data_IF_572008666128
#
_entry.id   IF_572008666128
#
_cell.length_a   1.000
_cell.length_b   1.000
_cell.length_c   1.000
_cell.angle_alpha   90.00
_cell.angle_beta   90.00
_cell.angle_gamma   90.00
#
_symmetry.space_group_name_H-M   'P 1'
#
loop_
_entity.id
_entity.type
_entity.pdbx_description
1 polymer ?
#
# COMPACT_ATOMS: atom_id res chain seq x y z
N UNK A 1 -14.00 19.82 13.61
CA UNK A 1 -12.96 18.88 13.90
C UNK A 1 -12.05 18.21 13.26
N UNK A 2 -10.68 18.34 13.64
CA UNK A 2 -9.45 17.48 12.91
C UNK A 2 -9.77 16.30 13.28
N UNK A 3 -10.02 15.29 12.57
CA UNK A 3 -9.92 14.03 12.58
C UNK A 3 -8.63 13.17 12.88
N UNK A 4 -8.31 12.87 14.35
CA UNK A 4 -6.91 12.14 14.28
C UNK A 4 -6.60 10.79 13.35
N UNK A 5 -5.96 10.85 12.70
CA UNK A 5 -5.37 9.39 12.15
C UNK A 5 -4.94 8.54 13.20
N UNK A 6 -6.15 7.60 12.59
CA UNK A 6 -5.81 6.10 13.30
C UNK A 6 -4.94 4.57 12.83
N UNK A 7 -5.37 4.81 11.31
CA UNK A 7 -4.82 4.06 10.54
C UNK A 7 -4.36 4.02 9.21
N UNK A 8 -3.24 3.68 8.76
CA UNK A 8 -2.30 4.16 7.78
C UNK A 8 -2.19 2.80 6.73
N UNK A 9 -1.96 2.86 5.45
CA UNK A 9 -1.75 1.77 4.52
C UNK A 9 -0.75 2.57 3.84
N UNK A 10 0.31 1.34 3.22
CA UNK A 10 1.45 1.23 2.46
C UNK A 10 1.23 0.96 1.52
N UNK A 11 1.53 0.90 0.21
CA UNK A 11 1.72 -0.01 -1.50
C UNK A 11 2.98 0.69 -1.71
N UNK A 12 3.83 -0.32 -2.54
CA UNK A 12 4.53 0.30 -3.48
C UNK A 12 3.47 -0.43 -5.11
N UNK A 13 3.86 0.55 -5.98
CA UNK A 13 3.10 -0.21 -7.17
C UNK A 13 4.64 0.19 -8.67
N UNK A 14 4.40 -0.23 -9.56
CA UNK A 14 4.86 -0.18 -11.12
C UNK A 14 6.18 -0.88 -10.89
N UNK A 15 7.22 -1.05 -11.28
CA UNK A 15 8.55 -1.16 -11.64
C UNK A 15 8.94 -1.68 -10.29
N UNK A 16 9.75 -2.90 -10.29
CA UNK A 16 10.65 -3.18 -8.75
C UNK A 16 11.90 -1.85 -9.16
N UNK A 17 12.34 -0.97 -7.99
CA UNK A 17 13.08 -0.17 -8.10
C UNK A 17 14.16 -0.39 -6.30
N UNK A 18 15.55 -0.47 -6.40
CA UNK A 18 15.96 -0.91 -5.42
C UNK A 18 15.77 -0.31 -4.20
N UNK A 19 15.47 0.86 -3.95
CA UNK A 19 14.58 1.48 -2.61
C UNK A 19 13.20 1.54 -2.43
N UNK A 20 12.43 0.55 -2.84
CA UNK A 20 11.07 0.42 -2.29
C UNK A 20 11.14 0.11 -0.99
N UNK A 21 12.22 -1.12 -0.79
CA UNK A 21 12.29 -1.50 0.55
C UNK A 21 12.64 -0.39 1.69
N UNK A 22 14.10 0.32 1.50
CA UNK A 22 13.99 1.39 2.48
C UNK A 22 12.91 2.73 2.00
N UNK A 23 11.86 3.09 1.55
CA UNK A 23 10.94 3.79 1.75
C UNK A 23 10.22 3.51 2.62
N UNK A 24 9.52 2.10 2.17
CA UNK A 24 8.88 1.20 3.64
C UNK A 24 9.51 1.58 4.57
N UNK A 25 10.80 1.22 5.06
CA UNK A 25 11.35 1.28 6.30
C UNK A 25 11.38 2.76 6.83
N UNK A 26 11.63 3.33 6.44
CA UNK A 26 11.42 4.78 6.93
C UNK A 26 10.19 5.17 6.92
N UNK A 27 8.99 5.04 6.53
CA UNK A 27 8.35 5.39 7.00
C UNK A 27 7.14 4.73 8.46
N UNK A 28 7.29 3.25 8.53
CA UNK A 28 7.48 2.31 9.66
C UNK A 28 8.36 3.31 10.72
N UNK A 29 9.74 3.63 10.29
CA UNK A 29 10.20 4.37 11.77
C UNK A 29 9.68 5.82 12.29
N UNK A 30 9.55 6.49 11.00
CA UNK A 30 9.06 7.45 11.37
C UNK A 30 7.76 7.18 12.28
N UNK A 31 6.24 6.53 11.06
CA UNK A 31 5.58 6.79 12.62
C UNK A 31 5.94 5.65 13.82
N UNK A 32 6.61 5.01 14.05
CA UNK A 32 6.96 4.28 15.00
C UNK A 32 7.53 5.38 15.89
N UNK A 33 8.36 6.18 15.35
CA UNK A 33 8.48 7.81 16.42
C UNK A 33 7.96 8.73 17.28
N UNK A 34 6.46 8.98 16.00
CA UNK A 34 5.40 10.10 15.89
C UNK A 34 4.63 9.60 16.29
N UNK A 35 3.94 8.55 15.95
CA UNK A 35 2.74 8.03 16.14
C UNK A 35 2.84 6.69 16.61
N UNK A 36 3.11 6.06 17.12
CA UNK A 36 3.44 4.65 17.78
C UNK A 36 1.60 3.71 17.95
N UNK A 37 0.60 4.87 18.25
CA UNK A 37 -0.36 4.07 18.09
C UNK A 37 -1.19 4.53 16.98
N UNK A 38 -0.27 4.86 16.02
CA UNK A 38 -1.24 4.57 14.37
C UNK A 38 -1.07 3.25 13.84
N UNK A 39 -2.13 2.60 13.53
CA UNK A 39 -1.73 1.02 12.79
C UNK A 39 -1.42 1.50 11.43
N UNK A 40 -0.40 0.64 11.16
CA UNK A 40 -0.36 0.65 9.77
C UNK A 40 -0.35 -0.86 9.29
N UNK A 41 -0.98 -1.00 8.07
CA UNK A 41 -0.84 -2.12 7.15
C UNK A 41 -0.15 -1.80 5.97
N UNK A 42 0.30 -2.78 5.21
CA UNK A 42 0.61 -3.00 4.24
C UNK A 42 0.16 -3.51 3.19
N UNK A 43 -0.15 -3.41 2.07
CA UNK A 43 -1.15 -3.38 0.40
C UNK A 43 -0.04 -5.01 -0.09
N UNK A 44 -0.24 -6.23 -0.20
CA UNK A 44 0.40 -6.97 -1.03
C UNK A 44 0.79 -7.17 -2.23
N UNK A 45 1.63 -6.67 -2.77
CA UNK A 45 1.80 -6.48 -4.36
C UNK A 45 0.99 -5.22 -5.11
N UNK A 46 0.94 -4.44 -4.00
CA UNK A 46 0.60 -3.28 -4.45
C UNK A 46 -0.96 -2.79 -4.76
N UNK A 47 -1.42 -2.00 -5.49
CA UNK A 47 -2.88 -2.19 -6.12
C UNK A 47 -3.58 -3.24 -6.31
N UNK A 48 -3.04 -4.36 -6.39
CA UNK A 48 -3.12 -5.89 -6.68
C UNK A 48 -4.07 -6.28 -5.32
N UNK A 49 -3.09 -6.25 -4.52
CA UNK A 49 -3.39 -6.39 -2.96
C UNK A 49 -4.26 -5.19 -2.53
N UNK A 50 -4.68 -4.14 -2.93
CA UNK A 50 -5.60 -3.16 -2.22
C UNK A 50 -7.11 -3.47 -3.15
N UNK A 51 -7.07 -3.98 -4.28
CA UNK A 51 -8.47 -4.58 -5.03
C UNK A 51 -8.68 -6.00 -4.32
N UNK A 52 -7.83 -6.99 -3.96
CA UNK A 52 -7.98 -8.34 -3.26
C UNK A 52 -8.08 -7.92 -1.63
N UNK A 53 -8.13 -7.03 -1.27
CA UNK A 53 -8.24 -6.88 0.34
C UNK A 53 -7.16 -7.46 0.81
N UNK A 54 -6.03 -7.86 0.18
CA UNK A 54 -5.02 -8.61 0.76
C UNK A 54 -3.62 -7.68 1.05
N UNK A 55 -3.04 -7.62 2.54
CA UNK A 55 -2.83 -6.61 3.35
C UNK A 55 -1.80 -7.36 4.55
N UNK A 56 -0.86 -6.87 5.15
CA UNK A 56 -0.41 -7.41 5.99
C UNK A 56 -0.38 -5.97 7.19
N UNK A 57 -0.22 -6.43 8.39
CA UNK A 57 -0.11 -5.46 9.59
C UNK A 57 1.05 -5.66 9.69
N UNK A 58 1.81 -4.25 10.00
CA UNK A 58 3.09 -4.37 10.68
C UNK A 58 3.12 -4.31 12.12
N UNK A 59 3.49 -4.88 13.18
CA UNK A 59 3.41 -5.49 14.33
C UNK A 59 4.45 -4.73 15.08
N UNK A 60 4.84 -4.74 16.80
CA UNK A 60 5.76 -4.49 17.22
C UNK A 60 6.96 -4.45 16.81
N UNK A 61 6.84 -6.09 16.46
CA UNK A 61 8.04 -7.01 15.96
C UNK A 61 8.82 -6.44 14.89
N UNK A 62 7.79 -6.31 13.75
CA UNK A 62 8.40 -5.43 12.44
C UNK A 62 8.87 -4.09 12.75
N UNK A 63 8.10 -3.15 13.17
CA UNK A 63 8.72 -1.77 13.82
C UNK A 63 9.96 -2.09 14.72
N UNK A 64 10.36 -2.82 15.25
CA UNK A 64 12.04 -3.19 16.05
C UNK A 64 12.63 -3.62 15.24
N UNK A 65 12.33 -4.40 13.91
CA UNK A 65 13.44 -4.79 12.99
C UNK A 65 13.23 -4.06 11.61
N UNK A 66 12.28 -3.28 11.74
CA UNK A 66 12.66 -2.48 9.87
C UNK A 66 13.48 -1.88 9.46
N UNK A 67 14.44 -0.92 10.18
CA UNK A 67 16.21 -1.55 9.61
C UNK A 67 16.49 -2.24 8.66
N UNK A 68 16.06 -3.27 9.16
CA UNK A 68 16.48 -4.63 7.93
C UNK A 68 16.52 -4.62 6.77
N UNK A 69 15.15 -3.60 6.23
CA UNK A 69 15.01 -3.34 4.85
C UNK A 69 15.99 -2.36 4.18
N UNK A 70 16.54 -1.31 4.59
CA UNK A 70 17.69 -0.82 4.46
C UNK A 70 18.31 -1.43 3.54
N UNK A 71 18.54 -2.95 3.53
CA UNK A 71 19.85 -3.96 2.77
C UNK A 71 19.56 -4.78 2.06
N UNK A 72 18.30 -4.60 1.67
CA UNK A 72 17.62 -5.26 0.89
C UNK A 72 17.21 -4.27 -0.75
N UNK A 73 17.29 -4.75 -1.97
CA UNK A 73 16.56 -4.38 -2.89
C UNK A 73 15.36 -4.83 -2.91
N UNK A 74 14.30 -3.91 -4.31
CA UNK A 74 13.33 -4.05 -4.35
C UNK A 74 11.80 -3.88 -3.09
N UNK A 75 11.03 -4.51 -3.31
CA UNK A 75 9.82 -4.25 -2.43
C UNK A 75 10.02 -5.66 -1.72
N UNK A 76 9.49 -5.63 0.00
CA UNK A 76 9.57 -6.71 0.84
C UNK A 76 8.22 -6.66 0.71
N UNK A 77 7.13 -6.30 0.06
CA UNK A 77 5.57 -6.39 0.10
C UNK A 77 5.19 -6.68 -1.17
N UNK A 78 6.31 -7.16 -1.98
CA UNK A 78 5.59 -7.35 -3.59
C UNK A 78 5.32 -5.80 -4.07
N UNK A 79 5.06 -6.05 -5.33
CA UNK A 79 4.37 -4.92 -6.73
C UNK A 79 3.97 -5.51 -7.43
N UNK A 80 2.90 -4.12 -8.13
CA UNK A 80 2.06 -5.17 -9.25
C UNK A 80 2.14 -3.45 -9.99
N UNK A 81 2.00 -4.40 -11.35
CA UNK A 81 2.21 -2.62 -12.43
C UNK A 81 -0.08 -2.58 -12.90
N UNK A 82 -0.43 -2.37 -11.71
CA UNK A 82 -2.08 -2.89 -12.02
C UNK A 82 -2.39 -1.10 -12.22
N UNK A 83 -3.05 -0.70 -13.35
CA UNK A 83 -3.23 0.89 -13.18
C UNK A 83 -4.62 0.51 -13.36
N UNK A 84 -5.40 1.52 -11.99
CA UNK A 84 -7.15 1.71 -11.77
C UNK A 84 -7.81 2.10 -12.76
N UNK A 85 -7.00 2.68 -13.48
CA UNK A 85 -7.67 3.80 -14.88
C UNK A 85 -7.60 2.60 -15.67
N UNK A 86 -7.74 1.31 -15.69
CA UNK A 86 -7.72 0.40 -16.83
C UNK A 86 -8.15 -0.86 -16.43
N UNK A 87 -9.49 -0.14 -16.50
CA UNK A 87 -10.42 -1.57 -15.61
C UNK A 87 -11.00 -2.53 -16.91
N UNK A 88 -10.77 -2.71 -18.22
CA UNK A 88 -10.11 -3.36 -18.84
C UNK A 88 -9.44 -4.75 -18.70
N UNK A 89 -8.27 -4.13 -18.17
CA UNK A 89 -7.18 -5.26 -17.55
C UNK A 89 -7.53 -5.36 -16.10
N UNK A 90 -8.01 -4.84 -15.82
CA UNK A 90 -8.43 -5.68 -14.31
C UNK A 90 -9.42 -6.48 -14.35
N UNK A 91 -10.63 -6.47 -15.04
CA UNK A 91 -11.74 -7.47 -15.32
C UNK A 91 -10.84 -8.75 -15.86
N UNK A 92 -10.31 -8.36 -16.74
CA UNK A 92 -9.52 -9.71 -17.57
C UNK A 92 -8.36 -10.62 -16.31
N UNK A 93 -7.90 -9.91 -15.49
CA UNK A 93 -7.05 -10.00 -14.50
C UNK A 93 -7.85 -10.55 -13.56
N UNK A 94 -8.85 -10.43 -13.30
CA UNK A 94 -10.02 -10.86 -12.31
C UNK A 94 -10.37 -10.34 -11.21
N UNK A 95 -8.94 -8.85 -11.02
CA UNK A 95 -9.20 -8.11 -9.88
C UNK A 95 -10.57 -7.30 -9.48
N UNK A 96 -11.22 -7.34 -10.90
CA UNK A 96 -12.31 -6.52 -10.44
C UNK A 96 -13.69 -7.20 -11.29
N UNK A 97 -14.81 -7.72 -11.16
CA UNK A 97 -16.21 -7.84 -11.97
C UNK A 97 -15.94 -6.75 -12.93
N UNK A 98 -16.68 -7.20 -14.56
CA UNK A 98 -17.32 -6.67 -15.22
C UNK A 98 -18.79 -5.48 -14.96
N UNK A 99 -18.03 -4.29 -15.41
CA UNK A 99 -18.68 -3.16 -15.04
C UNK A 99 -18.68 -2.58 -13.81
N UNK A 100 -17.59 -3.19 -13.02
CA UNK A 100 -16.87 -2.24 -11.93
C UNK A 100 -16.08 -1.74 -12.30
N UNK A 101 -16.01 -0.49 -11.35
CA UNK A 101 -14.86 0.44 -11.72
C UNK A 101 -13.91 0.65 -10.71
N UNK A 102 -12.59 0.02 -11.26
CA UNK A 102 -11.58 -0.19 -9.84
C UNK A 102 -11.18 0.87 -9.18
N UNK A 103 -11.37 2.16 -9.26
CA UNK A 103 -11.25 2.88 -8.65
C UNK A 103 -11.96 3.37 -7.45
N UNK A 104 -13.31 3.10 -7.56
CA UNK A 104 -14.47 2.95 -6.59
C UNK A 104 -14.13 1.67 -5.41
N UNK A 105 -13.70 0.57 -6.23
CA UNK A 105 -13.61 -0.73 -5.32
C UNK A 105 -12.56 -0.64 -4.82
N UNK A 106 -11.23 0.17 -5.40
CA UNK A 106 -10.32 0.40 -4.45
C UNK A 106 -10.31 1.31 -3.39
N UNK A 107 -11.28 2.64 -3.68
CA UNK A 107 -11.86 3.28 -2.56
C UNK A 107 -12.61 2.87 -1.42
N UNK A 108 -13.27 1.54 -1.91
CA UNK A 108 -14.25 0.67 -0.58
C UNK A 108 -13.72 0.07 0.02
N UNK A 109 -12.45 -0.35 -0.61
CA UNK A 109 -11.86 -1.44 0.18
C UNK A 109 -10.78 -0.51 1.49
N UNK A 110 -10.39 0.90 1.15
CA UNK A 110 -9.78 1.28 1.87
C UNK A 110 -10.95 1.72 3.48
N UNK A 111 -11.90 2.23 2.86
CA UNK A 111 -13.25 2.24 3.60
C UNK A 111 -13.18 1.08 4.39
N UNK A 112 -13.63 0.07 3.83
CA UNK A 112 -14.14 -1.07 4.82
C UNK A 112 -12.30 -1.71 5.68
N UNK A 113 -11.44 -1.02 5.17
CA UNK A 113 -10.08 -1.39 6.35
C UNK A 113 -9.95 -0.21 7.31
N UNK A 114 -10.37 0.80 7.41
CA UNK A 114 -10.62 1.82 8.30
C UNK A 114 -9.36 2.36 7.99
N UNK A 115 -8.79 2.46 6.72
CA UNK A 115 -7.43 3.61 6.29
C UNK A 115 -8.26 4.96 6.64
N UNK A 116 -7.30 5.78 6.77
CA UNK A 116 -7.45 7.48 6.76
C UNK A 116 -6.53 7.61 6.21
N UNK A 117 -4.98 7.45 5.80
CA UNK A 117 -3.90 8.06 4.58
C UNK A 117 -3.54 6.21 3.78
N UNK A 118 -3.80 6.73 2.59
CA UNK A 118 -2.78 5.95 2.07
C UNK A 118 -1.46 6.65 1.69
N UNK A 119 -0.36 5.60 1.97
CA UNK A 119 0.57 6.01 1.22
C UNK A 119 1.27 4.82 0.08
N UNK A 120 1.08 5.78 -1.31
CA UNK A 120 1.53 5.03 -2.74
C UNK A 120 2.96 5.71 -3.15
N UNK A 121 3.93 4.12 -2.94
CA UNK A 121 4.87 4.36 -3.29
C UNK A 121 5.42 4.10 -4.66
N UNK A 122 6.08 4.66 -5.80
CA UNK A 122 5.89 4.45 -7.35
C UNK A 122 6.36 5.65 -8.01
N UNK A 123 6.66 5.36 -9.10
CA UNK A 123 6.77 6.38 -10.76
C UNK A 123 5.06 6.84 -10.85
N UNK A 124 5.09 7.76 -11.66
CA UNK A 124 3.96 8.95 -12.48
C UNK A 124 3.11 7.95 -12.44
N UNK A 125 2.70 7.11 -12.83
CA UNK A 125 1.65 5.89 -13.20
C UNK A 125 0.88 5.82 -11.91
N UNK A 126 1.98 5.58 -10.46
CA UNK A 126 1.39 5.85 -9.00
C UNK A 126 0.81 6.73 -8.98
N UNK A 127 1.22 7.68 -8.90
CA UNK A 127 0.83 9.13 -8.54
C UNK A 127 -0.18 9.58 -8.78
N UNK A 128 -0.87 9.28 -10.28
CA UNK A 128 -1.75 9.62 -10.91
C UNK A 128 -2.87 8.40 -11.22
N UNK A 129 -3.00 7.58 -10.50
CA UNK A 129 -4.02 6.65 -10.20
C UNK A 129 -5.17 6.91 -8.99
#
# INVERSE_FOLDING_TARGET
MTRSVKKVAILTAGGLAPCLSSAIAALIERYTDVAPDVEIICYVGGYKGLLEGRSIRVTPEIRQHSAVLYRHGGSPIGNSRVKLTNAKDCVKRGLVKEGQDPQKVAADQLVKDGVDVLHTIGGDDTNTA
#
